data_IF_823643522085
#
_entry.id   IF_823643522085
#
_cell.length_a   1.000
_cell.length_b   1.000
_cell.length_c   1.000
_cell.angle_alpha   90.00
_cell.angle_beta   90.00
_cell.angle_gamma   90.00
#
_symmetry.space_group_name_H-M   'P 1'
#
loop_
_entity.id
_entity.type
_entity.pdbx_description
1 polymer ?
#
# COMPACT_ATOMS: atom_id res chain seq x y z
N UNK A 1 -23.16 3.81 15.18
CA UNK A 1 -22.92 5.26 14.80
C UNK A 1 -21.60 5.86 13.78
N UNK A 2 -20.57 5.29 14.60
CA UNK A 2 -19.27 5.78 13.28
C UNK A 2 -18.81 4.65 12.06
N UNK A 3 -19.04 4.05 12.27
CA UNK A 3 -19.64 2.88 11.17
C UNK A 3 -20.55 3.44 10.13
N UNK A 4 -21.82 3.84 10.65
CA UNK A 4 -22.46 4.47 9.41
C UNK A 4 -22.29 5.37 8.68
N UNK A 5 -21.31 6.49 9.59
CA UNK A 5 -20.64 7.74 8.71
C UNK A 5 -19.59 7.17 8.07
N UNK A 6 -19.01 6.25 8.59
CA UNK A 6 -17.72 5.52 7.42
C UNK A 6 -18.04 5.49 6.32
N UNK A 7 -19.52 4.89 5.89
CA UNK A 7 -19.97 4.54 4.58
C UNK A 7 -20.68 5.32 3.84
N UNK A 8 -20.81 6.48 4.68
CA UNK A 8 -20.87 7.58 3.65
C UNK A 8 -19.92 8.49 3.06
N UNK A 9 -18.63 8.41 4.12
CA UNK A 9 -17.54 8.70 3.28
C UNK A 9 -16.86 8.26 2.45
N UNK A 10 -16.73 7.05 2.67
CA UNK A 10 -15.72 6.29 2.12
C UNK A 10 -15.97 6.50 0.59
N UNK A 11 -16.83 6.58 -0.02
CA UNK A 11 -17.27 6.22 -1.33
C UNK A 11 -16.32 7.70 -2.14
N UNK A 12 -16.79 8.95 -1.61
CA UNK A 12 -15.61 9.93 -1.87
C UNK A 12 -14.57 9.79 -1.84
N UNK A 13 -13.62 8.84 -0.73
CA UNK A 13 -12.14 8.73 -0.49
C UNK A 13 -11.79 7.48 -1.23
N UNK A 14 -12.23 6.55 -2.00
CA UNK A 14 -12.96 5.52 -2.57
C UNK A 14 -12.50 5.70 -3.80
N UNK A 15 -13.29 7.52 -4.70
CA UNK A 15 -13.12 7.55 -5.51
C UNK A 15 -11.65 8.21 -6.05
N UNK A 16 -11.13 9.15 -5.20
CA UNK A 16 -9.61 9.74 -4.83
C UNK A 16 -8.73 8.50 -5.07
N UNK A 17 -9.22 7.31 -4.20
CA UNK A 17 -7.76 6.77 -4.11
C UNK A 17 -7.95 5.75 -6.06
N UNK A 18 -8.99 5.77 -6.62
CA UNK A 18 -8.91 4.74 -7.48
C UNK A 18 -8.60 5.81 -8.65
N UNK A 19 -9.04 6.97 -8.27
CA UNK A 19 -8.43 8.13 -9.09
C UNK A 19 -6.88 8.26 -8.73
N UNK A 20 -6.09 8.27 -8.29
CA UNK A 20 -4.87 7.99 -7.56
C UNK A 20 -4.26 6.46 -8.17
N UNK A 21 -4.83 5.31 -8.05
CA UNK A 21 -4.05 4.16 -8.62
C UNK A 21 -4.28 4.17 -9.87
N UNK A 22 -5.30 4.69 -10.64
CA UNK A 22 -5.58 4.68 -11.95
C UNK A 22 -4.47 5.28 -12.67
N UNK A 23 -3.52 6.24 -11.88
CA UNK A 23 -2.76 7.42 -12.52
C UNK A 23 -1.03 6.77 -11.70
N UNK A 24 -0.89 6.56 -11.15
CA UNK A 24 0.31 5.65 -9.94
C UNK A 24 0.04 4.19 -10.40
N UNK A 25 -0.66 3.47 -10.63
CA UNK A 25 -0.94 2.15 -10.32
C UNK A 25 -1.03 1.37 -8.89
N UNK A 26 -1.06 2.28 -8.12
CA UNK A 26 -1.13 1.82 -6.43
C UNK A 26 -1.95 2.32 -5.74
N UNK A 27 -3.02 1.56 -4.92
CA UNK A 27 -3.52 1.56 -4.08
C UNK A 27 -2.82 2.08 -2.39
N UNK A 28 -3.04 3.27 -1.66
CA UNK A 28 -3.13 3.94 -0.91
C UNK A 28 -4.38 3.25 0.24
N UNK A 29 -5.11 2.58 0.02
CA UNK A 29 -5.98 1.53 0.99
C UNK A 29 -5.60 2.06 2.44
N UNK A 30 -4.08 1.42 3.02
CA UNK A 30 -3.81 0.94 4.10
C UNK A 30 -3.24 2.20 4.61
N UNK A 31 -2.72 3.34 3.78
CA UNK A 31 -2.80 4.64 4.57
C UNK A 31 -4.38 5.27 5.15
N UNK A 32 -5.71 4.97 3.65
CA UNK A 32 -6.95 5.45 4.46
C UNK A 32 -7.54 4.69 5.36
N UNK A 33 -7.03 3.48 5.77
CA UNK A 33 -7.82 2.81 7.00
C UNK A 33 -6.79 3.35 8.20
N UNK A 34 -5.46 3.32 7.91
CA UNK A 34 -4.77 4.49 9.33
C UNK A 34 -5.55 5.58 9.39
N UNK A 35 -5.68 6.40 8.43
CA UNK A 35 -6.38 7.71 8.80
C UNK A 35 -8.36 7.23 9.45
N UNK A 36 -8.65 6.38 8.82
CA UNK A 36 -10.27 5.91 9.46
C UNK A 36 -9.65 5.60 11.55
N UNK A 37 -8.47 5.39 11.32
CA UNK A 37 -8.03 4.78 12.97
C UNK A 37 -8.60 5.97 14.20
N UNK A 38 -7.54 6.71 13.16
CA UNK A 38 -7.07 8.20 13.74
C UNK A 38 -8.45 8.77 13.88
N UNK A 39 -9.11 8.89 13.42
CA UNK A 39 -10.15 9.54 12.91
C UNK A 39 -11.41 9.12 13.78
N UNK A 40 -11.50 7.98 13.84
CA UNK A 40 -12.75 7.45 14.79
C UNK A 40 -12.63 6.61 16.04
N UNK A 41 -10.77 7.10 16.21
CA UNK A 41 -10.44 6.33 17.41
C UNK A 41 -10.38 8.09 18.62
N UNK A 42 -9.75 9.11 17.78
CA UNK A 42 -9.91 9.99 18.85
C UNK A 42 -11.67 10.56 18.56
N UNK A 43 -12.48 10.25 18.04
CA UNK A 43 -14.06 10.53 18.27
C UNK A 43 -14.65 9.91 19.60
N UNK A 44 -14.44 8.64 19.08
CA UNK A 44 -14.86 7.71 20.80
C UNK A 44 -14.41 8.03 21.83
N UNK A 45 -12.85 8.48 21.71
CA UNK A 45 -12.09 8.39 22.78
C UNK A 45 -11.89 6.75 23.90
N UNK A 46 -11.01 6.99 24.47
CA UNK A 46 -10.62 6.06 25.33
C UNK A 46 -11.29 5.07 25.99
N UNK A 47 -12.65 5.71 26.62
CA UNK A 47 -13.58 5.64 27.58
C UNK A 47 -14.50 5.05 27.03
N UNK A 48 -14.83 5.05 25.67
CA UNK A 48 -15.88 4.23 24.61
C UNK A 48 -15.44 3.21 23.95
N UNK A 49 -14.30 2.75 24.22
CA UNK A 49 -13.44 1.67 23.31
C UNK A 49 -13.27 2.12 22.41
N UNK A 50 -12.81 3.21 21.71
CA UNK A 50 -12.35 3.93 20.38
C UNK A 50 -11.20 2.85 19.85
N UNK A 51 -10.49 1.94 20.78
CA UNK A 51 -9.32 1.18 19.89
C UNK A 51 -10.21 0.49 19.05
N UNK A 52 -11.56 -0.44 19.76
CA UNK A 52 -12.11 -0.96 18.98
C UNK A 52 -13.19 -0.71 17.99
N UNK A 53 -13.40 0.92 18.21
CA UNK A 53 -13.90 1.36 17.06
C UNK A 53 -13.49 2.05 16.06
N UNK A 54 -11.94 2.45 16.13
CA UNK A 54 -10.99 2.79 15.22
C UNK A 54 -10.10 1.55 14.34
N UNK A 55 -9.74 0.54 14.84
CA UNK A 55 -9.63 -0.91 13.84
C UNK A 55 -11.08 -1.31 13.07
N UNK A 56 -12.89 -1.47 13.99
CA UNK A 56 -13.66 -1.76 12.83
C UNK A 56 -13.76 -0.44 11.87
N UNK A 57 -13.25 0.90 12.03
CA UNK A 57 -13.32 1.74 11.17
C UNK A 57 -12.35 1.83 9.59
N UNK A 58 -11.39 0.93 10.17
CA UNK A 58 -10.00 0.62 9.57
C UNK A 58 -10.33 -0.21 8.45
N UNK A 59 -11.04 -1.62 8.73
CA UNK A 59 -11.47 -2.94 8.09
C UNK A 59 -12.29 -1.98 6.76
N UNK A 60 -13.45 -1.22 7.46
CA UNK A 60 -14.62 -0.81 6.38
C UNK A 60 -13.96 0.06 5.72
N UNK A 61 -12.99 0.98 6.18
CA UNK A 61 -12.85 1.93 4.90
C UNK A 61 -11.20 1.48 3.91
N UNK A 62 -10.53 0.40 4.40
CA UNK A 62 -9.79 0.13 3.94
C UNK A 62 -10.27 -0.75 2.61
N UNK A 63 -11.19 -2.04 3.40
CA UNK A 63 -11.69 -2.82 2.05
C UNK A 63 -12.68 -2.01 1.16
N UNK A 64 -13.43 -1.15 1.59
CA UNK A 64 -14.62 -0.11 0.45
C UNK A 64 -13.16 0.85 -0.51
N UNK A 65 -12.14 1.01 0.29
CA UNK A 65 -11.01 2.16 -0.63
C UNK A 65 -10.26 0.65 -1.62
N UNK A 66 -9.78 -0.34 -0.99
CA UNK A 66 -9.56 -1.34 -1.81
C UNK A 66 -10.20 -1.89 -2.89
N UNK A 67 -11.11 -2.21 -2.49
CA UNK A 67 -12.10 -2.73 -3.60
C UNK A 67 -12.40 -1.84 -4.77
N UNK A 68 -12.81 -0.40 -4.55
CA UNK A 68 -12.87 0.76 -5.95
C UNK A 68 -11.83 0.53 -6.51
N UNK A 69 -10.28 0.16 -6.22
CA UNK A 69 -9.24 0.57 -6.35
C UNK A 69 -9.46 -0.67 -7.64
N UNK A 70 -9.20 -1.79 -6.88
CA UNK A 70 -9.12 -3.05 -7.34
C UNK A 70 -9.65 -3.27 -8.70
N UNK A 71 -11.13 -2.69 -8.30
CA UNK A 71 -12.53 -2.73 -9.51
C UNK A 71 -12.03 -2.07 -10.69
N UNK A 72 -11.21 -0.71 -10.26
CA UNK A 72 -10.85 -0.01 -11.72
C UNK A 72 -9.71 -0.63 -12.43
N UNK A 73 -8.65 -0.76 -11.69
CA UNK A 73 -7.40 -1.49 -12.35
C UNK A 73 -8.15 -3.07 -13.30
N UNK A 74 -8.88 -3.53 -12.99
CA UNK A 74 -9.48 -4.39 -13.59
C UNK A 74 -10.34 -4.16 -14.63
N UNK A 75 -11.06 -2.93 -14.51
CA UNK A 75 -11.96 -2.63 -15.80
C UNK A 75 -10.78 -1.72 -16.61
N UNK A 76 -9.60 -0.96 -16.41
CA UNK A 76 -8.79 -0.43 -17.07
C UNK A 76 -8.15 -1.96 -18.17
N UNK A 77 -8.20 -2.73 -17.00
CA UNK A 77 -7.22 -3.81 -17.85
C UNK A 77 -8.40 -4.49 -19.16
N UNK A 78 -9.26 -4.53 -18.83
CA UNK A 78 -10.54 -4.86 -19.97
C UNK A 78 -10.40 -4.07 -20.68
N UNK A 79 -10.69 -2.84 -20.91
CA UNK A 79 -10.17 -1.80 -21.58
C UNK A 79 -9.37 -2.00 -22.50
N UNK A 80 -7.95 -2.49 -22.13
CA UNK A 80 -7.10 -2.30 -22.69
C UNK A 80 -6.97 -3.38 -23.70
N UNK A 81 -7.74 -4.73 -22.85
CA UNK A 81 -7.89 -6.46 -23.60
C UNK A 81 -9.23 -6.20 -24.56
N UNK A 82 -9.37 -5.04 -24.35
CA UNK A 82 -10.91 -5.39 -25.84
C UNK A 82 -11.83 -6.61 -24.97
N UNK A 83 -11.71 -6.30 -23.88
CA UNK A 83 -12.72 -7.75 -23.09
C UNK A 83 -13.89 -6.94 -22.69
N UNK A 84 -15.20 -7.39 -22.41
CA UNK A 84 -16.61 -6.80 -22.06
C UNK A 84 -16.81 -6.41 -20.85
N UNK A 85 -16.98 -5.52 -20.74
CA UNK A 85 -16.77 -5.12 -19.34
C UNK A 85 -18.46 -5.18 -18.49
N UNK A 86 -19.06 -5.67 -19.32
CA UNK A 86 -20.65 -6.37 -18.39
C UNK A 86 -20.05 -7.70 -17.85
N UNK A 87 -19.42 -8.76 -18.89
CA UNK A 87 -18.56 -10.17 -17.93
C UNK A 87 -17.92 -9.53 -17.05
N UNK A 88 -16.71 -8.80 -17.20
CA UNK A 88 -15.91 -8.47 -16.14
C UNK A 88 -16.54 -8.29 -14.79
N UNK A 89 -17.76 -7.24 -14.61
CA UNK A 89 -18.55 -6.63 -13.61
C UNK A 89 -19.40 -7.78 -12.86
N UNK A 90 -20.17 -9.34 -13.80
CA UNK A 90 -20.68 -10.03 -13.19
C UNK A 90 -19.32 -11.09 -12.76
N UNK A 91 -18.52 -11.43 -13.16
CA UNK A 91 -17.53 -12.26 -12.84
C UNK A 91 -17.11 -11.73 -11.56
N UNK A 92 -16.67 -10.62 -11.28
CA UNK A 92 -16.38 -9.70 -10.05
C UNK A 92 -17.44 -9.76 -8.66
N UNK A 93 -18.41 -9.37 -9.45
CA UNK A 93 -19.60 -9.77 -8.27
C UNK A 93 -19.81 -11.21 -7.75
N UNK A 94 -19.75 -12.27 -8.76
CA UNK A 94 -19.62 -13.81 -8.40
C UNK A 94 -18.40 -14.03 -7.48
N UNK A 95 -17.13 -13.92 -8.07
CA UNK A 95 -16.27 -13.86 -7.40
C UNK A 95 -16.00 -12.90 -5.64
N UNK A 96 -16.94 -12.02 -5.69
CA UNK A 96 -16.24 -11.13 -4.43
C UNK A 96 -17.37 -12.21 -3.52
N UNK A 97 -18.60 -12.58 -4.35
CA UNK A 97 -19.91 -13.48 -3.54
C UNK A 97 -19.31 -14.81 -2.87
N UNK A 98 -18.51 -15.63 -3.78
CA UNK A 98 -17.44 -16.78 -3.27
C UNK A 98 -16.62 -16.49 -2.12
N UNK A 99 -16.10 -15.12 -2.10
CA UNK A 99 -14.89 -14.82 -1.42
C UNK A 99 -15.43 -14.36 0.00
N UNK A 100 -16.90 -13.86 0.33
CA UNK A 100 -17.54 -14.08 1.43
C UNK A 100 -17.77 -14.61 2.23
N UNK A 101 -17.34 -15.89 1.37
CA UNK A 101 -18.04 -17.10 2.43
C UNK A 101 -16.19 -17.93 2.39
N UNK A 102 -15.80 -17.89 1.53
CA UNK A 102 -14.84 -19.19 1.21
C UNK A 102 -13.66 -17.91 2.62
N UNK A 103 -13.44 -17.44 2.54
CA UNK A 103 -12.63 -15.84 3.39
C UNK A 103 -12.69 -16.26 4.39
N UNK A 104 -13.70 -16.05 5.41
CA UNK A 104 -14.31 -16.31 6.56
C UNK A 104 -13.92 -17.62 7.24
N UNK A 105 -14.06 -18.54 6.13
CA UNK A 105 -14.41 -20.24 6.67
C UNK A 105 -13.07 -20.74 6.65
N UNK A 106 -12.15 -19.47 5.65
CA UNK A 106 -10.55 -20.49 5.98
C UNK A 106 -10.28 -19.59 7.55
N UNK A 107 -10.08 -18.27 7.60
CA UNK A 107 -9.89 -17.75 8.43
C UNK A 107 -10.46 -18.14 9.75
N UNK A 108 -11.63 -19.18 10.22
CA UNK A 108 -12.03 -19.53 11.07
C UNK A 108 -11.59 -21.15 11.02
N UNK A 109 -11.44 -22.04 10.24
CA UNK A 109 -10.50 -23.36 10.30
C UNK A 109 -9.22 -22.70 10.98
N UNK A 110 -8.30 -21.88 10.32
CA UNK A 110 -7.12 -21.72 10.64
C UNK A 110 -7.17 -21.31 12.58
N UNK A 111 -7.78 -20.03 12.82
CA UNK A 111 -8.11 -19.97 14.06
C UNK A 111 -8.70 -20.72 14.94
N UNK A 112 -8.97 -21.92 14.45
CA UNK A 112 -8.99 -23.25 15.31
C UNK A 112 -8.42 -23.97 15.68
N UNK A 113 -7.80 -24.07 14.53
CA UNK A 113 -6.57 -25.54 13.81
C UNK A 113 -5.22 -24.87 14.75
N UNK A 114 -4.62 -23.24 14.97
CA UNK A 114 -3.57 -22.87 15.14
C UNK A 114 -4.30 -21.77 16.27
N UNK A 115 -3.38 -21.55 17.53
CA UNK A 115 -3.11 -20.46 17.81
C UNK A 115 -2.64 -19.07 17.21
N UNK A 116 -3.77 -18.60 16.31
CA UNK A 116 -3.14 -17.44 15.31
C UNK A 116 -2.67 -16.06 16.34
N UNK A 117 -1.57 -15.10 16.40
CA UNK A 117 -1.61 -14.23 17.06
C UNK A 117 -0.99 -13.73 18.14
N UNK A 118 -1.10 -15.30 18.59
CA UNK A 118 0.16 -15.92 20.10
C UNK A 118 1.95 -15.28 19.73
N UNK A 119 2.10 -14.48 20.46
CA UNK A 119 3.84 -14.77 20.04
C UNK A 119 4.47 -15.44 20.02
N UNK A 120 4.28 -16.91 20.83
CA UNK A 120 5.38 -17.72 20.85
C UNK A 120 4.17 -19.33 19.51
N UNK A 121 3.36 -18.66 18.71
CA UNK A 121 2.78 -19.33 17.96
C UNK A 121 3.50 -19.27 16.44
N UNK A 122 3.33 -20.35 15.64
CA UNK A 122 3.80 -20.32 14.68
C UNK A 122 3.51 -19.48 13.91
N UNK A 123 2.20 -18.87 13.45
CA UNK A 123 1.49 -18.02 13.08
C UNK A 123 1.37 -16.39 13.94
N UNK A 124 2.44 -15.84 14.25
CA UNK A 124 2.53 -14.97 14.41
C UNK A 124 1.64 -13.83 13.60
N UNK A 125 1.03 -13.16 14.11
CA UNK A 125 0.42 -11.90 13.62
C UNK A 125 1.00 -10.50 14.07
N UNK A 126 2.01 -10.35 13.41
CA UNK A 126 2.53 -9.24 13.57
C UNK A 126 1.93 -7.83 13.31
N UNK A 127 1.05 -7.57 12.22
CA UNK A 127 0.36 -6.42 11.81
C UNK A 127 -1.17 -6.20 12.74
N UNK A 128 -1.26 -7.74 13.24
CA UNK A 128 -2.46 -7.02 14.39
C UNK A 128 -1.56 -6.47 15.39
N UNK A 129 -0.77 -6.83 15.91
CA UNK A 129 0.10 -5.97 16.93
C UNK A 129 0.01 -4.70 16.44
N UNK A 130 0.58 -4.14 15.09
CA UNK A 130 0.87 -2.76 14.36
C UNK A 130 -0.09 -1.94 14.63
N UNK A 131 -1.22 -2.35 14.01
CA UNK A 131 -2.85 -2.09 13.75
C UNK A 131 -3.11 -1.76 15.21
N UNK A 132 -3.29 -2.75 16.05
CA UNK A 132 -3.26 -2.46 17.88
C UNK A 132 -2.78 -1.13 18.01
N UNK A 133 -1.66 -0.92 17.84
CA UNK A 133 -0.91 0.03 18.59
C UNK A 133 -0.70 1.31 17.90
N UNK A 134 -1.37 1.66 16.71
CA UNK A 134 -1.52 2.47 15.79
C UNK A 134 -2.79 3.03 16.26
N UNK A 135 -4.01 2.00 16.77
CA UNK A 135 -4.98 2.78 17.42
C UNK A 135 -5.31 2.87 18.79
N UNK A 136 -4.41 2.49 19.60
CA UNK A 136 -3.73 3.32 20.81
C UNK A 136 -3.61 4.44 20.61
N UNK A 137 -2.31 4.68 19.49
CA UNK A 137 -2.18 6.10 19.47
C UNK A 137 -3.40 6.89 19.08
N UNK A 138 -3.91 6.80 18.19
CA UNK A 138 -5.53 7.17 17.63
C UNK A 138 -6.35 7.83 18.89
N UNK A 139 -6.37 6.68 20.00
CA UNK A 139 -7.03 7.22 21.09
C UNK A 139 -6.16 8.56 21.89
N UNK A 140 -5.08 7.86 22.06
CA UNK A 140 -4.32 9.35 22.92
C UNK A 140 -4.30 10.42 21.99
N UNK A 141 -4.47 10.60 21.09
CA UNK A 141 -4.61 12.01 19.93
C UNK A 141 -3.43 12.18 19.49
N UNK A 142 -3.53 13.44 19.20
CA UNK A 142 -1.90 14.48 18.60
C UNK A 142 -1.31 14.40 20.06
N UNK A 143 -1.71 14.40 20.75
CA UNK A 143 -0.51 14.59 22.18
C UNK A 143 0.43 13.02 22.19
N UNK A 144 -0.64 11.85 21.18
CA UNK A 144 0.91 10.76 21.52
C UNK A 144 1.50 10.71 20.25
N UNK A 145 1.59 11.78 19.31
CA UNK A 145 2.29 11.98 17.99
C UNK A 145 3.75 12.33 18.22
N UNK A 146 4.74 12.05 17.17
CA UNK A 146 6.10 13.01 17.88
C UNK A 146 6.21 14.58 17.22
N UNK A 147 7.04 14.97 18.08
CA UNK A 147 6.66 16.58 17.66
C UNK A 147 6.88 17.11 16.53
N UNK A 148 6.44 17.84 15.81
CA UNK A 148 6.30 18.33 15.06
C UNK A 148 5.78 17.40 13.33
N UNK A 149 5.13 16.72 14.06
CA UNK A 149 4.53 15.72 13.03
C UNK A 149 2.93 16.43 12.32
N UNK A 150 2.01 16.80 13.39
CA UNK A 150 1.00 17.50 13.10
C UNK A 150 1.47 18.72 12.12
N UNK A 151 2.16 19.31 12.25
CA UNK A 151 2.98 20.69 11.15
C UNK A 151 3.53 20.39 10.03
N UNK A 152 3.88 19.03 10.17
CA UNK A 152 4.58 18.80 8.78
C UNK A 152 3.34 17.93 8.08
N UNK A 153 2.65 17.19 8.10
CA UNK A 153 1.24 17.20 7.83
C UNK A 153 0.32 18.36 7.18
N UNK A 154 0.42 18.97 8.06
CA UNK A 154 -0.12 20.42 7.50
C UNK A 154 0.45 20.74 6.02
N UNK A 155 1.89 21.42 6.62
CA UNK A 155 2.73 21.65 5.80
C UNK A 155 2.90 20.74 4.25
N UNK A 156 3.18 19.83 4.00
CA UNK A 156 2.74 18.90 2.85
C UNK A 156 1.13 19.07 2.17
N UNK A 157 0.38 18.74 2.93
CA UNK A 157 -1.22 18.99 2.90
C UNK A 157 -1.57 20.30 1.54
N UNK A 158 -0.78 21.70 2.35
CA UNK A 158 -0.78 22.82 1.78
C UNK A 158 -0.08 23.33 0.69
N UNK A 159 1.10 22.48 0.68
CA UNK A 159 2.11 22.34 -0.60
C UNK A 159 1.68 21.50 -1.93
N UNK A 160 1.17 20.36 -1.15
CA UNK A 160 0.04 19.45 -2.19
C UNK A 160 -0.84 20.74 -3.01
N UNK A 161 -1.87 20.90 -2.01
CA UNK A 161 -2.80 21.78 -3.03
C UNK A 161 -2.34 22.76 -3.35
N UNK A 162 -1.36 23.40 -3.87
CA UNK A 162 -0.74 24.76 -4.18
C UNK A 162 0.13 24.14 -5.60
N UNK A 163 0.42 23.20 -5.26
CA UNK A 163 1.44 22.62 -6.57
C UNK A 163 0.02 21.67 -7.73
N UNK A 164 -1.37 21.30 -7.20
CA UNK A 164 -2.26 20.67 -7.86
C UNK A 164 -3.29 22.05 -8.54
N UNK A 165 -3.19 23.13 -7.72
CA UNK A 165 -3.41 24.22 -8.03
C UNK A 165 -2.93 25.22 -9.36
N UNK A 166 -1.42 25.65 -8.55
CA UNK A 166 -0.53 25.92 -10.52
C UNK A 166 -0.51 25.52 -11.21
N UNK A 167 -0.54 23.87 -10.96
CA UNK A 167 -0.84 22.69 -12.09
C UNK A 167 -2.13 22.56 -13.27
N UNK A 168 -3.24 23.20 -12.41
CA UNK A 168 -4.56 23.16 -13.05
C UNK A 168 -4.64 24.64 -13.84
N UNK A 169 -3.94 25.65 -13.09
CA UNK A 169 -4.83 27.03 -13.03
C UNK A 169 -3.96 28.16 -14.14
N UNK A 170 -2.24 27.88 -13.03
CA UNK A 170 -1.49 28.98 -13.77
C UNK A 170 -0.38 28.72 -14.91
N UNK A 171 -0.03 27.35 -14.96
CA UNK A 171 1.00 26.62 -15.45
C UNK A 171 0.36 26.33 -17.42
N UNK A 172 0.94 26.73 -18.56
CA UNK A 172 0.50 26.25 -19.69
C UNK A 172 0.74 25.01 -19.76
N UNK A 173 0.44 23.96 -21.07
CA UNK A 173 0.91 23.08 -20.87
C UNK A 173 2.04 22.54 -21.11
N UNK A 174 2.83 23.07 -21.61
CA UNK A 174 4.21 23.12 -21.87
C UNK A 174 4.95 22.98 -20.55
N UNK A 175 4.62 23.90 -19.41
CA UNK A 175 5.05 23.43 -18.53
C UNK A 175 4.58 23.10 -16.83
N UNK A 176 3.18 22.59 -17.59
CA UNK A 176 2.52 21.95 -16.56
C UNK A 176 2.75 20.18 -16.70
N UNK A 177 3.58 20.02 -17.36
CA UNK A 177 4.21 18.81 -17.89
C UNK A 177 5.51 18.36 -16.62
N UNK A 178 5.94 19.27 -16.24
CA UNK A 178 6.78 19.20 -15.59
C UNK A 178 6.71 18.93 -13.98
N UNK A 179 5.96 19.34 -13.97
CA UNK A 179 5.55 19.59 -12.12
C UNK A 179 4.74 18.35 -11.57
N UNK A 180 5.81 17.40 -10.87
CA UNK A 180 5.20 16.12 -10.25
C UNK A 180 3.50 15.77 -9.37
N UNK A 181 3.36 15.28 -9.91
CA UNK A 181 1.89 14.69 -9.54
C UNK A 181 1.95 14.50 -7.62
N UNK A 182 1.60 15.32 -6.62
CA UNK A 182 1.84 14.95 -5.85
C UNK A 182 1.62 13.65 -5.00
N UNK A 183 0.68 12.93 -5.46
CA UNK A 183 0.27 11.46 -4.62
C UNK A 183 1.29 10.75 -5.34
N UNK A 184 2.35 10.66 -6.90
CA UNK A 184 3.30 10.00 -7.28
C UNK A 184 4.50 10.04 -6.65
N UNK A 185 4.55 11.77 -5.71
CA UNK A 185 5.81 11.36 -5.54
C UNK A 185 5.52 11.48 -3.87
N UNK A 186 4.40 10.63 -3.32
CA UNK A 186 4.52 10.45 -1.65
C UNK A 186 4.90 9.10 -1.93
N UNK A 187 4.49 8.38 -2.79
CA UNK A 187 4.75 6.64 -2.82
C UNK A 187 5.91 6.40 -2.64
N UNK A 188 7.17 6.87 -3.22
CA UNK A 188 8.46 6.28 -2.32
C UNK A 188 8.52 6.84 -0.94
N UNK A 189 8.20 7.44 -0.39
CA UNK A 189 8.18 7.97 0.67
C UNK A 189 7.39 7.14 1.59
N UNK A 190 6.22 6.57 1.06
CA UNK A 190 5.53 5.65 1.82
C UNK A 190 6.82 4.21 1.64
N UNK A 191 6.94 3.96 0.88
CA UNK A 191 6.89 1.85 0.60
C UNK A 191 8.73 2.24 0.81
N UNK A 192 9.45 3.33 0.38
CA UNK A 192 11.21 3.32 0.54
C UNK A 192 11.77 3.78 -0.78
N UNK A 193 12.71 4.38 -0.33
CA UNK A 193 13.25 4.85 -1.66
C UNK A 193 14.01 3.86 -3.05
N UNK A 194 14.05 2.65 -2.58
CA UNK A 194 14.24 1.54 -3.38
C UNK A 194 13.33 1.52 -4.53
N UNK A 195 12.00 1.73 -4.36
CA UNK A 195 10.89 1.98 -5.31
C UNK A 195 10.68 2.93 -5.92
N UNK A 196 11.79 4.13 -5.58
CA UNK A 196 11.71 5.14 -7.17
C UNK A 196 13.12 4.85 -7.67
N UNK A 197 13.93 3.97 -7.26
CA UNK A 197 15.60 3.74 -8.02
C UNK A 197 14.61 2.90 -8.94
N UNK A 198 13.76 1.70 -8.82
CA UNK A 198 13.64 0.33 -9.52
C UNK A 198 12.81 1.08 -10.49
N UNK A 199 11.31 2.34 -10.56
CA UNK A 199 11.32 3.01 -11.40
C UNK A 199 11.45 3.82 -11.88
N UNK A 200 12.47 4.61 -11.48
CA UNK A 200 13.29 5.23 -12.49
C UNK A 200 14.37 4.17 -13.74
N UNK A 201 14.48 3.19 -13.42
CA UNK A 201 15.65 1.88 -14.25
C UNK A 201 14.07 1.42 -14.92
N UNK A 202 13.04 1.17 -14.66
CA UNK A 202 12.28 0.61 -15.47
C UNK A 202 11.51 1.77 -17.15
N UNK A 203 11.82 2.90 -16.20
CA UNK A 203 11.33 4.07 -17.07
C UNK A 203 12.86 4.66 -18.06
N UNK A 204 13.85 4.41 -17.80
CA UNK A 204 15.26 4.36 -18.44
C UNK A 204 15.37 3.26 -19.55
N UNK A 205 14.98 2.02 -19.04
CA UNK A 205 15.21 0.90 -20.25
C UNK A 205 13.75 0.99 -21.34
N UNK A 206 12.57 1.41 -21.12
CA UNK A 206 11.50 1.74 -21.41
C UNK A 206 11.70 3.07 -22.42
N UNK A 207 12.24 3.87 -21.84
CA UNK A 207 12.91 5.23 -23.03
C UNK A 207 14.18 4.88 -23.70
N UNK A 208 14.78 4.04 -23.48
CA UNK A 208 15.93 3.68 -24.82
C UNK A 208 15.18 2.81 -25.74
N UNK A 209 14.23 1.95 -24.80
CA UNK A 209 13.97 0.74 -25.73
C UNK A 209 12.64 1.87 -27.19
N UNK A 210 11.68 2.31 -26.71
CA UNK A 210 11.30 3.76 -26.93
C UNK A 210 11.96 4.11 -28.11
N UNK A 211 12.68 4.67 -28.31
CA UNK A 211 14.16 5.09 -29.26
C UNK A 211 14.39 4.19 -30.09
N UNK A 212 14.77 3.10 -30.11
CA UNK A 212 15.13 2.41 -31.37
C UNK A 212 14.13 1.35 -31.70
N UNK A 213 12.46 1.35 -31.35
CA UNK A 213 11.78 0.71 -31.87
C UNK A 213 10.39 1.17 -31.17
N UNK A 214 9.79 1.94 -31.51
CA UNK A 214 8.48 2.70 -30.84
C UNK A 214 7.38 1.41 -30.91
N UNK A 215 7.13 1.12 -32.31
CA UNK A 215 5.95 0.13 -32.20
C UNK A 215 6.28 -1.29 -31.44
N UNK A 216 7.38 -1.71 -31.08
CA UNK A 216 7.87 -2.88 -30.25
C UNK A 216 7.37 -3.14 -28.78
N UNK A 217 7.77 -1.45 -28.45
CA UNK A 217 8.12 -0.84 -27.21
C UNK A 217 6.84 -1.06 -26.36
N UNK A 218 5.57 -0.27 -27.45
CA UNK A 218 4.13 0.12 -27.02
C UNK A 218 3.44 -1.60 -26.88
N UNK A 219 3.86 -2.68 -27.65
CA UNK A 219 3.10 -3.70 -27.83
C UNK A 219 3.67 -4.77 -26.60
N UNK A 220 5.20 -5.01 -26.37
CA UNK A 220 5.72 -5.37 -25.61
C UNK A 220 6.16 -5.52 -24.12
N UNK A 221 6.32 -3.58 -23.92
CA UNK A 221 6.43 -3.25 -22.56
C UNK A 221 5.80 -3.55 -21.49
N UNK A 222 4.42 -3.81 -21.63
CA UNK A 222 3.77 -4.29 -20.53
C UNK A 222 3.99 -5.83 -20.28
N UNK A 223 4.06 -6.60 -20.99
CA UNK A 223 4.44 -7.55 -20.76
C UNK A 223 5.49 -8.32 -20.35
N UNK A 224 6.75 -7.17 -20.50
CA UNK A 224 8.36 -7.64 -20.20
C UNK A 224 7.85 -7.12 -18.78
N UNK A 225 7.74 -5.93 -18.28
CA UNK A 225 7.09 -5.37 -17.12
C UNK A 225 6.26 -6.33 -16.08
N UNK A 226 5.08 -7.13 -16.40
CA UNK A 226 4.28 -8.28 -16.30
C UNK A 226 5.51 -9.46 -16.00
N UNK A 227 6.27 -9.72 -16.72
CA UNK A 227 7.46 -10.84 -16.77
C UNK A 227 8.15 -10.44 -15.58
N UNK A 228 8.55 -9.49 -15.33
CA UNK A 228 9.43 -8.75 -14.24
C UNK A 228 8.99 -9.10 -13.11
N UNK A 229 7.83 -8.62 -12.72
CA UNK A 229 7.18 -8.81 -11.81
C UNK A 229 6.81 -9.86 -11.13
N UNK A 230 6.43 -10.76 -12.24
CA UNK A 230 6.21 -12.35 -11.95
C UNK A 230 7.74 -13.10 -11.97
N UNK A 231 8.48 -12.81 -12.48
CA UNK A 231 9.77 -12.93 -11.96
C UNK A 231 10.23 -13.23 -10.28
N UNK A 232 10.05 -12.02 -10.07
CA UNK A 232 10.26 -11.33 -8.57
C UNK A 232 9.19 -11.96 -7.62
N UNK A 233 7.97 -11.80 -7.49
CA UNK A 233 7.21 -13.40 -7.01
C UNK A 233 7.50 -14.79 -7.13
N UNK A 234 8.20 -15.21 -8.22
CA UNK A 234 8.58 -16.40 -8.05
C UNK A 234 9.86 -16.37 -7.64
N UNK A 235 10.68 -15.96 -6.97
CA UNK A 235 12.12 -16.18 -6.16
C UNK A 235 11.07 -15.97 -5.17
N UNK A 236 10.29 -15.52 -4.65
CA UNK A 236 9.78 -15.70 -3.12
C UNK A 236 9.49 -17.03 -2.76
N UNK A 237 9.16 -17.93 -3.77
CA UNK A 237 8.73 -19.68 -3.70
C UNK A 237 10.33 -20.27 -2.79
N UNK A 238 11.60 -20.37 -3.86
CA UNK A 238 12.86 -20.53 -3.37
C UNK A 238 13.29 -20.12 -2.34
N UNK A 239 13.17 -18.41 -1.87
CA UNK A 239 13.70 -18.25 -1.04
C UNK A 239 12.84 -18.94 0.30
N UNK A 240 11.36 -19.08 0.46
CA UNK A 240 10.37 -19.52 1.63
C UNK A 240 11.13 -21.00 1.49
N UNK A 241 11.49 -21.82 0.68
CA UNK A 241 12.29 -22.93 0.36
C UNK A 241 13.35 -22.83 1.59
N UNK A 242 14.51 -22.12 1.35
CA UNK A 242 15.43 -22.06 1.53
C UNK A 242 15.48 -21.37 3.19
N UNK A 243 14.42 -20.76 3.67
CA UNK A 243 13.86 -20.49 4.77
C UNK A 243 13.81 -21.57 5.43
N UNK A 244 13.04 -22.42 5.49
CA UNK A 244 12.18 -23.61 5.76
C UNK A 244 13.77 -24.71 5.93
N UNK A 245 14.72 -24.89 4.89
CA UNK A 245 15.71 -25.79 5.13
C UNK A 245 16.68 -25.22 5.83
N UNK A 246 16.47 -24.30 6.66
CA UNK A 246 17.23 -23.32 8.03
C UNK A 246 18.71 -23.25 7.20
N UNK A 247 19.20 -23.12 5.81
CA UNK A 247 19.93 -23.12 4.99
C UNK A 247 20.86 -21.73 5.30
N UNK A 248 21.98 -21.12 6.07
CA UNK A 248 22.43 -20.39 6.56
C UNK A 248 22.62 -19.68 4.87
N UNK A 249 22.12 -18.31 5.15
CA UNK A 249 22.39 -17.26 3.77
C UNK A 249 23.86 -17.05 3.83
N UNK A 250 24.51 -17.06 2.51
CA UNK A 250 26.11 -17.56 2.67
C UNK A 250 26.43 -15.59 2.63
N UNK A 251 25.87 -14.93 2.82
CA UNK A 251 26.16 -13.81 3.19
C UNK A 251 25.41 -13.39 3.67
N UNK A 252 25.62 -12.47 5.45
CA UNK A 252 24.95 -11.56 5.95
C UNK A 252 25.11 -10.32 5.96
N UNK A 253 24.75 -9.41 5.13
CA UNK A 253 24.91 -7.86 4.53
C UNK A 253 24.28 -7.40 6.27
N UNK A 254 24.70 -6.89 6.96
CA UNK A 254 24.35 -5.70 8.00
C UNK A 254 24.63 -4.85 7.85
N UNK A 255 23.38 -3.58 7.70
CA UNK A 255 23.90 -2.44 7.33
C UNK A 255 23.80 -1.55 8.28
N UNK A 256 25.30 -1.45 9.25
CA UNK A 256 25.04 -0.77 10.15
C UNK A 256 25.78 0.68 9.90
N UNK A 257 25.58 1.77 10.74
CA UNK A 257 26.74 2.97 10.83
C UNK A 257 28.26 2.20 11.05
N UNK A 258 29.27 2.73 10.26
CA UNK A 258 30.74 2.63 10.35
C UNK A 258 30.72 2.44 11.67
N UNK A 259 30.28 2.90 12.81
CA UNK A 259 31.21 2.67 14.09
C UNK A 259 30.59 1.84 14.78
N UNK A 260 29.18 1.59 14.80
CA UNK A 260 28.45 0.09 15.11
C UNK A 260 29.08 -1.21 14.18
N UNK A 261 29.24 -1.05 13.28
CA UNK A 261 29.98 -2.19 12.35
C UNK A 261 31.50 -2.64 12.87
N UNK A 262 31.98 -1.19 13.07
CA UNK A 262 33.52 -1.55 14.00
C UNK A 262 33.50 -2.56 15.27
N UNK A 263 32.14 -2.06 16.33
CA UNK A 263 31.67 -2.54 17.45
C UNK A 263 31.82 -4.18 16.99
N UNK A 264 31.04 -4.08 16.25
CA UNK A 264 30.51 -5.84 16.02
C UNK A 264 31.56 -6.32 15.32
N UNK A 265 32.25 -5.93 14.79
CA UNK A 265 33.17 -6.86 14.07
C UNK A 265 34.57 -7.18 15.32
N UNK A 266 34.57 -5.68 16.25
CA UNK A 266 35.37 -6.59 17.41
C UNK A 266 34.91 -7.50 18.74
N UNK A 267 33.31 -7.69 18.51
CA UNK A 267 32.50 -8.31 18.72
C UNK A 267 32.97 -9.65 18.47
N UNK A 268 32.67 -9.63 17.04
CA UNK A 268 33.04 -11.06 16.14
C UNK A 268 34.38 -11.52 15.96
N UNK A 269 35.24 -10.64 16.56
CA UNK A 269 36.71 -11.22 16.20
C UNK A 269 37.24 -11.50 17.90
N UNK A 270 36.47 -11.87 18.74
CA UNK A 270 36.71 -11.98 19.53
C UNK A 270 37.55 -13.52 19.76
#
# INVERSE_FOLDING_TARGET
>A
YYILVMYLIAPALAFCNSYGCGLTDWSLASTYGKLAIFVVGALAGSSHGGVLAGLAGCGVMMSIVSTASDLMQDFKTGYLTLASPRSMFVSQVAGTAMGCVIAPSVFWLFHKAFDVGSPTSEYQAPYATLYRNISILGVEGLQGLPAHCFQLCCVFFVAAVVLDLLKCRLLPKKWAQFVPIPMALAIPFYVGGYFAVDMCIGSLILYAWERVNKAKARALSRAVASGLICGDGLWTLPASVLSLARVDPPMCMKFLSAATNAQVDKFLAG
#
